data_IF_251682118573
#
_entry.id   IF_251682118573
#
_cell.length_a   1.000
_cell.length_b   1.000
_cell.length_c   1.000
_cell.angle_alpha   90.00
_cell.angle_beta   90.00
_cell.angle_gamma   90.00
#
_symmetry.space_group_name_H-M   'P 1'
#
loop_
_entity.id
_entity.type
_entity.pdbx_description
1 polymer ?
#
# COMPACT_ATOMS: atom_id res chain seq x y z
N UNK A 1 -10.52 2.00 -28.21
CA UNK A 1 -10.29 2.56 -27.17
C UNK A 1 -9.45 1.68 -26.38
N UNK A 2 -8.31 2.76 -25.98
CA UNK A 2 -7.45 1.50 -25.32
C UNK A 2 -7.47 2.16 -23.73
N UNK A 3 -7.98 1.23 -23.11
CA UNK A 3 -8.08 1.23 -21.93
C UNK A 3 -6.66 1.68 -21.00
N UNK A 4 -6.46 2.80 -21.16
CA UNK A 4 -4.78 3.23 -20.30
C UNK A 4 -4.66 4.47 -19.29
N UNK A 5 -5.95 4.71 -18.50
CA UNK A 5 -5.66 5.70 -18.09
C UNK A 5 -5.75 5.36 -15.96
N UNK A 6 -6.11 4.28 -16.47
CA UNK A 6 -6.07 3.19 -14.90
C UNK A 6 -5.14 3.83 -13.95
N UNK A 7 -4.68 4.88 -13.11
CA UNK A 7 -4.04 4.75 -11.97
C UNK A 7 -4.48 3.88 -10.39
N UNK A 8 -2.89 3.50 -10.10
CA UNK A 8 -3.60 2.45 -8.93
C UNK A 8 -2.62 3.36 -7.66
N UNK A 9 -2.89 3.27 -6.79
CA UNK A 9 -2.71 3.51 -5.35
C UNK A 9 -2.87 2.39 -4.55
N UNK A 10 -2.53 2.31 -2.75
CA UNK A 10 -2.47 1.47 -2.22
C UNK A 10 -2.29 2.15 -1.31
N UNK A 11 -3.46 1.32 0.06
CA UNK A 11 -3.38 1.72 1.77
C UNK A 11 -2.89 0.82 2.18
N UNK A 12 -1.94 1.19 3.30
CA UNK A 12 -1.13 0.15 3.85
C UNK A 12 -1.58 0.70 5.53
N UNK A 13 -2.19 -0.73 6.34
CA UNK A 13 -2.94 -0.56 7.72
C UNK A 13 -1.61 -1.46 8.39
N UNK A 14 -1.63 -1.17 9.57
CA UNK A 14 -0.50 -1.55 10.69
C UNK A 14 -1.10 -0.81 12.11
N UNK A 15 -1.09 -1.59 12.80
CA UNK A 15 -1.60 -1.08 14.23
C UNK A 15 -2.43 0.31 14.65
N UNK A 16 -3.36 0.08 13.96
CA UNK A 16 -4.22 1.38 13.51
C UNK A 16 -3.72 2.80 12.86
N UNK A 17 -2.18 2.22 12.14
CA UNK A 17 -1.96 3.07 11.44
C UNK A 17 -2.34 3.24 9.80
N UNK A 18 -2.32 4.02 9.35
CA UNK A 18 -2.88 3.99 7.52
C UNK A 18 -2.30 5.00 6.92
N UNK A 19 -1.52 4.18 5.82
CA UNK A 19 -0.83 5.05 5.30
C UNK A 19 -1.30 4.99 3.40
N UNK A 20 -1.29 5.74 3.05
CA UNK A 20 -1.56 5.82 1.45
C UNK A 20 -0.43 6.34 0.65
N UNK A 21 -0.12 5.63 -0.17
CA UNK A 21 0.69 5.64 -1.54
C UNK A 21 0.45 6.76 -2.14
N UNK A 22 1.06 7.22 -3.07
CA UNK A 22 0.45 7.93 -4.32
C UNK A 22 -0.04 7.28 -5.84
N UNK A 23 -0.70 8.37 -6.84
CA UNK A 23 -1.07 7.22 -8.09
C UNK A 23 0.06 6.59 -9.06
N UNK A 24 0.05 5.38 -9.09
CA UNK A 24 0.97 5.20 -10.01
C UNK A 24 0.51 3.99 -11.35
N UNK A 25 1.57 4.20 -12.50
CA UNK A 25 0.49 3.00 -13.47
C UNK A 25 0.94 1.91 -13.27
N UNK A 26 1.24 1.42 -12.16
CA UNK A 26 1.48 -0.40 -12.29
C UNK A 26 0.73 -0.67 -10.55
N UNK A 27 0.46 -1.85 -10.35
CA UNK A 27 0.20 -2.34 -8.94
C UNK A 27 1.08 -2.28 -8.13
N UNK A 28 2.56 -3.23 -8.48
CA UNK A 28 3.61 -3.23 -8.00
C UNK A 28 3.83 -1.81 -7.35
N UNK A 29 4.17 -1.35 -8.39
CA UNK A 29 4.71 0.40 -7.32
C UNK A 29 4.21 1.11 -6.74
N UNK A 30 2.91 0.93 -6.69
CA UNK A 30 1.89 0.98 -5.30
C UNK A 30 1.95 0.14 -3.81
N UNK A 31 2.31 -1.10 -4.29
CA UNK A 31 2.15 -2.32 -3.22
C UNK A 31 3.90 -1.57 -2.74
N UNK A 32 4.97 -1.74 -3.73
CA UNK A 32 6.66 -1.44 -2.96
C UNK A 32 6.53 0.33 -2.36
N UNK A 33 5.61 0.88 -2.58
CA UNK A 33 5.80 2.23 -1.87
C UNK A 33 5.17 1.96 -0.57
N UNK A 34 4.04 1.42 -0.56
CA UNK A 34 2.84 1.08 0.56
C UNK A 34 4.24 0.14 1.79
N UNK A 35 5.05 -1.07 1.02
CA UNK A 35 5.93 -1.38 1.81
C UNK A 35 6.96 -0.37 3.02
N UNK A 36 7.51 0.13 1.67
CA UNK A 36 8.63 1.36 1.83
C UNK A 36 8.15 2.37 3.21
N UNK A 37 7.21 2.93 3.38
CA UNK A 37 5.97 3.76 3.79
C UNK A 37 6.12 3.13 5.32
N UNK A 38 5.11 2.12 5.29
CA UNK A 38 5.09 1.20 6.64
C UNK A 38 6.31 1.15 7.36
N UNK A 39 7.24 0.19 6.51
CA UNK A 39 8.78 -0.22 7.22
C UNK A 39 9.21 1.17 7.45
N UNK A 40 9.26 2.36 7.27
CA UNK A 40 10.15 3.92 8.02
C UNK A 40 9.36 4.10 8.95
N UNK A 41 7.94 4.14 8.77
CA UNK A 41 7.33 4.36 10.14
C UNK A 41 7.45 3.93 11.38
N UNK A 42 7.03 2.32 10.64
CA UNK A 42 7.84 1.22 12.10
C UNK A 42 9.25 1.22 12.35
N UNK A 43 9.78 1.71 11.58
CA UNK A 43 11.49 1.95 12.23
C UNK A 43 11.40 3.34 13.20
N UNK A 44 10.46 4.35 12.66
CA UNK A 44 10.26 5.86 13.22
C UNK A 44 10.12 5.40 14.38
N UNK A 45 9.02 4.69 14.72
CA UNK A 45 8.18 4.60 16.02
C UNK A 45 8.92 3.46 16.88
N UNK A 46 10.43 2.90 16.89
CA UNK A 46 11.18 2.08 17.13
C UNK A 46 10.97 0.54 17.34
N UNK A 47 10.16 0.61 16.34
CA UNK A 47 9.47 -0.79 16.28
C UNK A 47 10.61 -1.78 15.88
N UNK A 48 11.55 -2.49 16.18
CA UNK A 48 12.84 -3.23 15.68
C UNK A 48 12.57 -4.58 16.00
N UNK A 49 13.02 -5.36 15.20
CA UNK A 49 12.97 -6.78 15.44
C UNK A 49 12.06 -7.90 15.62
N UNK A 50 10.84 -7.07 15.55
CA UNK A 50 8.92 -7.66 15.27
C UNK A 50 8.97 -8.36 13.74
N UNK A 51 8.12 -9.24 13.74
CA UNK A 51 7.39 -9.52 12.76
C UNK A 51 6.16 -8.77 13.42
N UNK A 52 5.63 -8.10 12.25
CA UNK A 52 4.57 -7.00 12.56
C UNK A 52 3.49 -7.30 11.21
N UNK A 53 2.13 -7.94 11.56
CA UNK A 53 1.26 -8.30 10.56
C UNK A 53 0.64 -7.00 9.96
N UNK A 54 0.35 -6.45 8.45
CA UNK A 54 0.24 -5.47 7.87
C UNK A 54 -0.70 -5.62 7.10
N UNK A 55 -1.68 -4.89 6.31
CA UNK A 55 -3.09 -5.31 5.11
C UNK A 55 -2.51 -4.75 4.69
N UNK A 56 -2.22 -4.74 2.98
CA UNK A 56 -2.49 -3.42 1.93
C UNK A 56 -3.27 -3.94 0.97
N UNK A 57 -3.67 -2.71 0.69
CA UNK A 57 -5.35 -2.48 0.27
C UNK A 57 -4.69 -2.05 -1.00
N UNK A 58 -4.92 -2.52 -2.32
CA UNK A 58 -4.47 -1.61 -3.19
C UNK A 58 -5.64 -1.29 -4.61
N UNK A 59 -6.05 -0.26 -4.54
CA UNK A 59 -6.88 0.25 -5.35
C UNK A 59 -6.84 0.71 -6.60
N UNK A 60 -7.89 0.61 -7.79
CA UNK A 60 -7.53 0.78 -9.28
C UNK A 60 -8.44 2.15 -9.39
N UNK A 61 -7.84 3.09 -9.40
CA UNK A 61 -8.49 5.04 -9.29
C UNK A 61 -8.42 4.98 -11.08
N UNK A 62 -9.75 5.23 -11.33
CA UNK A 62 -10.43 5.37 -12.67
C UNK A 62 -11.02 7.19 -12.20
N UNK A 63 -11.61 7.75 -13.82
CA UNK A 63 -11.76 8.93 -13.86
C UNK A 63 -13.35 9.43 -12.29
N UNK A 64 -14.42 8.72 -12.18
CA UNK A 64 -15.27 8.66 -11.21
C UNK A 64 -14.92 7.68 -9.96
N UNK A 65 -14.31 6.33 -10.44
CA UNK A 65 -14.83 5.44 -9.14
C UNK A 65 -12.87 4.50 -8.60
N UNK A 66 -12.87 4.29 -7.38
CA UNK A 66 -12.12 4.25 -6.66
C UNK A 66 -12.70 2.76 -6.43
N UNK A 67 -11.76 1.55 -7.09
CA UNK A 67 -12.37 0.22 -6.92
C UNK A 67 -11.15 -0.53 -6.10
N UNK A 68 -11.36 -1.32 -5.22
CA UNK A 68 -10.15 -2.44 -4.04
C UNK A 68 -10.02 -3.62 -5.41
N UNK A 69 -8.87 -3.42 -5.89
CA UNK A 69 -8.50 -4.21 -6.69
C UNK A 69 -8.08 -5.59 -5.59
N UNK A 70 -6.93 -5.24 -4.85
CA UNK A 70 -6.74 -6.73 -3.68
C UNK A 70 -6.34 -6.36 -2.66
N UNK A 71 -6.24 -7.16 -1.74
CA UNK A 71 -5.82 -7.06 -0.55
C UNK A 71 -4.99 -8.08 -0.02
N UNK A 72 -3.39 -7.57 0.38
CA UNK A 72 -2.39 -8.80 0.62
C UNK A 72 -2.73 -8.23 2.68
N UNK A 73 -2.33 -9.38 2.71
CA UNK A 73 -2.35 -9.46 4.05
C UNK A 73 -0.76 -10.17 4.66
N UNK A 74 0.00 -9.26 4.79
CA UNK A 74 1.74 -9.90 4.66
C UNK A 74 1.76 -9.79 6.16
N UNK A 75 3.34 -9.87 6.34
CA UNK A 75 4.06 -9.98 7.53
C UNK A 75 5.64 -9.71 7.26
N UNK A 76 5.48 -8.16 7.86
CA UNK A 76 6.54 -7.37 7.94
C UNK A 76 7.68 -7.37 8.75
N UNK A 77 8.94 -7.66 8.54
CA UNK A 77 10.22 -7.85 9.33
C UNK A 77 11.10 -6.76 9.04
N UNK A 78 11.41 -6.03 10.34
CA UNK A 78 12.18 -4.68 10.57
C UNK A 78 13.51 -4.71 11.53
#
# INVERSE_FOLDING_TARGET
MSFTNQKFYAIAKVYGYEIETRLHDHISSAVDEAFEKITSLLKQEGIKGKKINAVIEVFAKDEKVSNLIESIKTRISI
#
